data_IF_644735386374
#
_entry.id   IF_644735386374
#
_cell.length_a   1.000
_cell.length_b   1.000
_cell.length_c   1.000
_cell.angle_alpha   90.00
_cell.angle_beta   90.00
_cell.angle_gamma   90.00
#
_symmetry.space_group_name_H-M   'P 1'
#
loop_
_entity.id
_entity.type
_entity.pdbx_description
1 polymer ?
#
# COMPACT_ATOMS: atom_id res chain seq x y z
N UNK A 1 4.75 -32.99 -22.19
CA UNK A 1 5.65 -34.71 -21.78
C UNK A 1 7.53 -34.05 -22.36
N UNK A 2 8.19 -34.54 -21.45
CA UNK A 2 9.28 -34.50 -21.02
C UNK A 2 10.38 -33.19 -20.57
N UNK A 3 11.22 -32.97 -19.87
CA UNK A 3 12.07 -33.97 -18.98
C UNK A 3 12.94 -33.70 -18.06
N UNK A 4 12.59 -34.11 -16.75
CA UNK A 4 13.88 -33.60 -15.53
C UNK A 4 15.19 -34.08 -15.89
N UNK A 5 15.92 -33.39 -15.42
CA UNK A 5 17.21 -33.76 -15.35
C UNK A 5 17.77 -33.36 -14.16
N UNK A 6 17.61 -34.83 -13.51
CA UNK A 6 18.57 -34.83 -12.00
C UNK A 6 20.63 -35.19 -12.69
N UNK A 7 20.95 -34.43 -11.51
CA UNK A 7 22.42 -34.89 -11.83
C UNK A 7 22.52 -35.25 -10.49
N UNK A 8 22.87 -37.09 -10.46
CA UNK A 8 23.55 -37.81 -9.79
C UNK A 8 24.33 -37.79 -9.77
N UNK A 9 26.05 -37.81 -8.49
CA UNK A 9 27.42 -38.19 -9.31
C UNK A 9 28.05 -38.95 -8.00
N UNK A 10 28.52 -39.59 -8.21
CA UNK A 10 28.64 -40.48 -7.75
C UNK A 10 30.00 -41.02 -6.45
N UNK A 11 30.05 -41.74 -5.47
CA UNK A 11 31.64 -41.74 -4.36
C UNK A 11 32.84 -42.41 -5.98
N UNK A 12 33.73 -42.15 -4.85
CA UNK A 12 35.19 -42.65 -4.59
C UNK A 12 35.55 -43.26 -3.23
N UNK A 13 35.76 -44.74 -3.25
CA UNK A 13 36.43 -44.73 -1.53
C UNK A 13 37.59 -45.48 -2.60
N UNK A 14 38.69 -44.99 -1.32
CA UNK A 14 39.85 -45.13 -1.05
C UNK A 14 40.35 -45.44 0.08
N UNK A 15 40.72 -47.04 0.18
CA UNK A 15 41.49 -47.06 1.48
C UNK A 15 42.92 -47.55 1.80
N UNK A 16 43.43 -47.40 3.13
CA UNK A 16 44.39 -47.80 3.91
C UNK A 16 46.19 -47.24 2.95
N UNK A 17 47.11 -47.71 3.58
CA UNK A 17 47.19 -47.78 5.39
C UNK A 17 47.95 -47.04 6.31
N UNK A 18 47.93 -46.72 7.81
CA UNK A 18 49.38 -46.79 8.48
C UNK A 18 50.06 -45.63 8.64
N UNK A 19 50.30 -44.88 9.15
CA UNK A 19 51.59 -43.80 10.08
C UNK A 19 51.16 -43.63 11.49
N UNK A 20 52.05 -44.17 12.45
CA UNK A 20 51.71 -43.84 13.81
C UNK A 20 52.18 -42.29 14.45
N UNK A 21 50.97 -41.38 15.08
CA UNK A 21 52.17 -40.36 16.11
C UNK A 21 50.83 -39.66 16.99
N UNK A 22 51.53 -40.23 18.18
CA UNK A 22 51.06 -39.92 19.47
C UNK A 22 51.14 -37.91 19.94
N UNK A 23 49.77 -37.50 19.19
CA UNK A 23 49.50 -35.87 20.10
C UNK A 23 48.59 -35.53 20.48
N UNK A 24 48.78 -35.17 21.66
CA UNK A 24 47.65 -34.59 22.65
C UNK A 24 46.34 -34.15 22.17
N UNK A 25 44.85 -34.98 22.91
CA UNK A 25 43.90 -34.64 23.08
C UNK A 25 43.51 -33.29 23.34
N UNK A 26 43.46 -32.06 22.86
CA UNK A 26 42.98 -30.99 23.26
C UNK A 26 40.97 -30.77 22.44
N UNK A 27 40.37 -31.40 23.56
CA UNK A 27 38.58 -31.25 23.13
C UNK A 27 38.48 -29.36 23.05
N UNK A 28 38.47 -29.38 21.58
CA UNK A 28 37.95 -28.29 20.86
C UNK A 28 36.57 -28.23 20.39
N UNK A 29 35.92 -27.49 21.55
CA UNK A 29 34.25 -27.57 21.33
C UNK A 29 33.82 -27.26 19.99
N UNK A 30 33.48 -28.22 19.33
CA UNK A 30 32.45 -27.85 18.34
C UNK A 30 31.83 -26.46 17.62
N UNK A 31 32.83 -25.40 16.96
CA UNK A 31 32.45 -23.98 16.91
C UNK A 31 30.73 -23.97 16.20
N UNK A 32 29.74 -23.65 16.74
CA UNK A 32 28.52 -23.60 15.99
C UNK A 32 29.03 -22.38 14.96
N UNK A 33 28.58 -22.87 13.58
CA UNK A 33 29.16 -22.34 12.35
C UNK A 33 28.07 -20.97 12.64
N UNK A 34 28.97 -19.51 12.35
CA UNK A 34 28.06 -18.18 12.95
C UNK A 34 27.65 -18.40 11.40
N UNK A 35 25.80 -18.54 11.88
CA UNK A 35 24.83 -17.67 10.75
C UNK A 35 25.40 -16.22 10.23
N UNK A 36 26.15 -15.84 9.47
CA UNK A 36 26.28 -15.09 8.60
C UNK A 36 24.65 -14.29 8.16
N UNK A 37 23.82 -13.29 8.67
CA UNK A 37 22.58 -13.45 8.29
C UNK A 37 23.09 -12.62 7.08
N UNK A 38 23.59 -12.34 6.12
CA UNK A 38 23.44 -11.48 4.85
C UNK A 38 22.53 -10.71 5.12
N UNK A 39 22.34 -9.60 5.87
CA UNK A 39 21.39 -8.27 5.89
C UNK A 39 20.39 -7.92 4.47
N UNK A 40 19.48 -8.63 3.84
CA UNK A 40 19.07 -8.44 2.21
C UNK A 40 18.73 -7.29 2.32
N UNK A 41 19.30 -6.82 1.32
CA UNK A 41 19.49 -5.10 1.39
C UNK A 41 17.44 -5.05 0.43
N UNK A 42 16.64 -3.92 1.19
CA UNK A 42 15.66 -3.83 0.94
C UNK A 42 15.46 -3.05 -0.14
N UNK A 43 16.00 -3.67 -1.67
CA UNK A 43 15.71 -3.02 -2.75
C UNK A 43 14.51 -1.94 -3.26
N UNK A 44 13.48 -1.92 -2.21
CA UNK A 44 12.24 -1.26 -2.01
C UNK A 44 12.28 -0.15 -1.21
N UNK A 45 13.18 -0.03 -0.52
CA UNK A 45 13.32 1.28 0.39
C UNK A 45 12.66 2.26 0.32
N UNK A 46 12.91 3.00 -1.03
CA UNK A 46 12.02 3.73 -1.10
C UNK A 46 10.35 4.09 -1.36
N UNK A 47 10.13 3.03 -1.47
CA UNK A 47 8.31 2.71 -1.36
C UNK A 47 7.77 2.84 0.08
N UNK A 48 8.69 2.75 1.18
CA UNK A 48 8.42 2.55 2.58
C UNK A 48 7.42 3.29 2.90
N UNK A 49 7.94 4.54 2.96
CA UNK A 49 6.74 5.97 3.34
C UNK A 49 5.40 5.68 2.76
N UNK A 50 5.72 5.76 1.33
CA UNK A 50 4.32 5.82 0.65
C UNK A 50 3.66 4.30 0.85
N UNK A 51 4.45 3.22 1.47
CA UNK A 51 3.41 2.18 1.66
C UNK A 51 2.64 2.45 2.91
N UNK A 52 3.23 2.58 3.81
CA UNK A 52 2.47 3.06 5.02
C UNK A 52 1.32 4.19 5.10
N UNK A 53 1.15 5.21 4.26
CA UNK A 53 0.05 6.11 3.76
C UNK A 53 -0.63 5.45 2.51
N UNK A 54 -0.42 4.67 2.04
CA UNK A 54 -1.26 3.43 1.18
C UNK A 54 -1.68 2.62 2.32
N UNK A 55 -1.73 2.21 3.19
CA UNK A 55 -2.54 1.26 4.27
C UNK A 55 -3.98 1.62 4.19
N UNK A 56 -3.94 2.65 4.61
CA UNK A 56 -5.70 3.28 5.35
C UNK A 56 -6.11 3.86 3.57
N UNK A 57 -5.76 4.12 2.62
CA UNK A 57 -6.36 4.03 1.11
C UNK A 57 -7.05 2.91 0.92
N UNK A 58 -6.01 1.45 0.82
CA UNK A 58 -6.77 0.29 1.16
C UNK A 58 -7.29 -0.67 1.42
N UNK A 59 -7.01 -0.07 2.95
CA UNK A 59 -8.09 -0.55 3.86
C UNK A 59 -9.51 -0.09 3.98
N UNK A 60 -9.71 1.09 3.46
CA UNK A 60 -10.53 2.07 3.42
C UNK A 60 -11.58 1.88 1.96
N UNK A 61 -10.74 1.67 1.10
CA UNK A 61 -11.60 1.27 -0.37
C UNK A 61 -12.07 -0.79 -0.45
N UNK A 62 -10.97 -1.29 0.03
CA UNK A 62 -11.15 -2.85 -0.15
C UNK A 62 -11.70 -3.51 1.32
N UNK A 63 -11.68 -3.35 1.96
CA UNK A 63 -11.97 -3.69 3.39
C UNK A 63 -11.08 -3.82 4.04
N UNK A 64 -11.08 -4.78 5.11
CA UNK A 64 -10.17 -5.88 5.11
C UNK A 64 -10.61 -7.02 6.67
N UNK A 65 -10.67 -8.28 5.83
CA UNK A 65 -10.93 -9.68 6.80
C UNK A 65 -9.66 -10.30 7.33
N UNK A 66 -9.32 -10.87 8.52
CA UNK A 66 -8.84 -11.74 9.35
C UNK A 66 -9.11 -13.03 9.03
N UNK A 67 -10.57 -13.40 8.92
CA UNK A 67 -10.75 -14.73 8.09
C UNK A 67 -11.22 -14.31 6.76
N UNK A 68 -10.55 -15.45 6.38
CA UNK A 68 -10.90 -15.77 4.64
C UNK A 68 -12.20 -16.04 3.84
N UNK A 69 -12.84 -15.45 3.04
CA UNK A 69 -14.39 -15.21 2.80
C UNK A 69 -14.35 -15.08 1.49
N UNK A 70 -15.28 -15.67 0.65
CA UNK A 70 -15.72 -15.56 -0.38
C UNK A 70 -16.51 -14.78 -1.38
N UNK A 71 -15.28 -14.13 -2.46
CA UNK A 71 -15.81 -12.48 -3.37
C UNK A 71 -17.30 -13.02 -3.55
N UNK A 72 -17.40 -11.51 -4.29
CA UNK A 72 -18.70 -11.70 -5.43
C UNK A 72 -18.62 -12.26 -6.32
N UNK A 73 -17.12 -13.07 -6.65
CA UNK A 73 -17.33 -14.23 -8.10
C UNK A 73 -16.85 -15.59 -7.13
N UNK A 74 -16.93 -15.66 -6.03
CA UNK A 74 -16.60 -17.42 -5.42
C UNK A 74 -15.52 -17.38 -5.09
N UNK A 75 -14.60 -16.58 -5.15
CA UNK A 75 -12.93 -16.69 -4.91
C UNK A 75 -12.50 -16.48 -3.60
N UNK A 76 -12.10 -17.84 -2.51
CA UNK A 76 -11.42 -17.47 -1.39
C UNK A 76 -10.26 -16.36 -1.26
N UNK A 77 -10.81 -15.15 -0.52
CA UNK A 77 -10.28 -13.97 -0.68
C UNK A 77 -9.76 -13.89 0.91
N UNK A 78 -8.42 -13.09 1.87
CA UNK A 78 -8.19 -12.64 2.95
C UNK A 78 -7.75 -11.23 3.08
N UNK A 79 -8.01 -10.82 4.11
CA UNK A 79 -6.78 -9.50 4.33
C UNK A 79 -7.24 -8.30 3.34
N UNK A 80 -6.18 -7.55 2.67
CA UNK A 80 -6.94 -6.36 1.49
C UNK A 80 -7.27 -7.50 0.25
N UNK A 81 -8.08 -8.45 0.30
CA UNK A 81 -8.39 -8.45 -0.78
C UNK A 81 -7.63 -9.51 -1.85
N UNK A 82 -6.61 -10.15 -0.96
CA UNK A 82 -5.42 -10.76 -1.16
C UNK A 82 -6.48 -12.23 -1.69
N UNK A 83 -5.84 -13.11 -2.91
CA UNK A 83 -6.62 -14.43 -2.85
C UNK A 83 -5.06 -15.56 -3.31
N UNK A 84 -3.98 -15.01 -2.94
CA UNK A 84 -2.42 -15.69 -3.14
C UNK A 84 -1.73 -15.41 -1.79
N UNK A 85 -0.80 -16.07 -1.30
CA UNK A 85 -0.08 -16.00 0.00
C UNK A 85 0.85 -15.47 -1.14
N UNK A 86 2.27 -14.76 -0.10
CA UNK A 86 3.42 -14.37 -0.68
C UNK A 86 3.87 -15.79 -1.48
N UNK A 87 4.22 -17.08 -0.72
CA UNK A 87 4.60 -18.23 -1.15
C UNK A 87 3.92 -18.59 -2.28
N UNK A 88 2.80 -17.80 -3.14
CA UNK A 88 2.02 -18.71 -4.41
C UNK A 88 0.83 -19.19 -3.64
N UNK A 89 0.82 -19.75 -2.36
CA UNK A 89 -0.30 -20.81 -2.03
C UNK A 89 -1.78 -20.12 -2.72
N UNK A 90 -2.76 -20.67 -2.51
CA UNK A 90 -4.07 -20.07 -3.10
C UNK A 90 -4.38 -20.16 -1.52
N UNK A 91 -5.51 -18.97 -1.74
CA UNK A 91 -6.22 -18.78 -0.06
C UNK A 91 -7.30 -19.81 -0.04
N UNK A 92 -7.57 -20.47 0.91
CA UNK A 92 -9.14 -21.20 1.07
C UNK A 92 -9.81 -20.65 2.31
N UNK A 93 -10.67 -21.32 2.51
CA UNK A 93 -12.09 -20.58 3.52
C UNK A 93 -11.35 -21.11 4.83
N UNK A 94 -10.56 -21.99 4.89
CA UNK A 94 -10.01 -22.11 6.52
C UNK A 94 -9.19 -21.16 6.90
N UNK A 95 -8.39 -20.58 6.22
CA UNK A 95 -6.84 -19.94 6.69
C UNK A 95 -7.32 -18.80 7.51
N UNK A 96 -6.57 -18.44 8.07
CA UNK A 96 -7.05 -17.08 9.06
C UNK A 96 -5.51 -16.45 9.15
N UNK A 97 -5.64 -14.87 9.40
CA UNK A 97 -4.35 -13.98 9.68
C UNK A 97 -4.33 -13.92 10.96
N UNK A 98 -3.25 -13.98 12.22
CA UNK A 98 -3.25 -14.11 13.39
C UNK A 98 -3.50 -12.29 13.40
N UNK A 99 -2.84 -11.84 12.94
CA UNK A 99 -2.63 -10.10 13.01
C UNK A 99 -2.79 -9.32 12.03
N UNK A 100 -3.09 -7.78 12.20
CA UNK A 100 -2.52 -6.94 10.96
C UNK A 100 -1.47 -7.22 10.13
N UNK A 101 -0.56 -7.74 11.32
CA UNK A 101 1.20 -7.64 10.48
C UNK A 101 1.22 -8.88 9.31
N UNK A 102 0.98 -9.70 9.80
CA UNK A 102 0.18 -11.04 8.44
C UNK A 102 -0.25 -9.78 7.56
N UNK A 103 -1.48 -9.31 7.65
CA UNK A 103 -2.08 -8.60 6.51
C UNK A 103 -1.14 -7.70 5.70
N UNK A 104 -0.27 -6.82 6.75
CA UNK A 104 0.51 -6.12 5.69
C UNK A 104 1.68 -6.80 5.20
N UNK A 105 2.60 -7.69 5.41
CA UNK A 105 3.11 -8.56 4.76
C UNK A 105 2.37 -8.93 3.44
N UNK A 106 1.27 -9.28 3.45
CA UNK A 106 0.73 -9.86 2.01
C UNK A 106 0.55 -8.78 1.31
N UNK A 107 -0.07 -7.32 1.35
CA UNK A 107 -0.20 -6.38 0.49
C UNK A 107 1.38 -5.76 0.29
N UNK A 108 2.99 -6.02 0.76
CA UNK A 108 4.03 -6.04 0.72
C UNK A 108 4.29 -6.30 -0.22
N UNK A 109 4.77 -7.86 0.09
CA UNK A 109 4.84 -9.34 -1.03
C UNK A 109 4.20 -8.84 -2.40
N UNK A 110 2.61 -8.65 -2.36
CA UNK A 110 1.85 -8.46 -3.77
C UNK A 110 2.28 -6.88 -4.24
N UNK A 111 2.88 -5.62 -3.61
CA UNK A 111 3.36 -4.61 -4.14
C UNK A 111 4.90 -5.02 -4.83
N UNK A 112 5.76 -5.51 -3.93
CA UNK A 112 6.64 -5.76 -4.85
C UNK A 112 6.71 -7.02 -6.02
N UNK A 113 5.77 -7.81 -5.93
CA UNK A 113 6.00 -8.53 -6.90
C UNK A 113 5.46 -8.03 -8.42
N UNK A 114 4.42 -7.58 -7.72
CA UNK A 114 3.54 -6.54 -8.97
C UNK A 114 3.35 -5.45 -9.21
N UNK A 115 3.32 -4.31 -8.34
CA UNK A 115 3.57 -2.96 -8.25
C UNK A 115 4.79 -2.23 -8.78
N UNK A 116 5.62 -2.07 -7.29
CA UNK A 116 6.85 -1.86 -7.49
C UNK A 116 7.51 -1.62 -8.40
N UNK A 117 7.72 -2.90 -9.60
CA UNK A 117 8.45 -2.80 -10.78
C UNK A 117 7.76 -2.06 -11.88
N UNK A 118 6.53 -1.73 -11.71
CA UNK A 118 6.45 -1.32 -13.15
C UNK A 118 5.98 0.40 -12.64
N UNK A 119 5.74 0.93 -11.26
CA UNK A 119 5.84 2.39 -10.60
C UNK A 119 7.29 2.11 -11.19
N UNK A 120 8.24 1.77 -10.76
CA UNK A 120 9.66 2.22 -10.97
C UNK A 120 9.94 2.40 -12.18
N UNK A 121 9.44 1.23 -13.27
CA UNK A 121 10.04 1.69 -14.83
C UNK A 121 9.28 2.64 -15.37
N UNK A 122 7.73 3.07 -15.32
CA UNK A 122 7.16 3.98 -15.53
C UNK A 122 6.83 5.14 -14.93
N UNK A 123 7.22 5.44 -13.65
CA UNK A 123 7.25 6.60 -12.95
C UNK A 123 8.68 7.05 -13.10
N UNK A 124 8.97 8.22 -13.70
CA UNK A 124 10.67 9.08 -13.75
C UNK A 124 10.25 9.76 -12.52
N UNK A 125 9.42 10.79 -12.40
CA UNK A 125 9.19 11.42 -11.61
C UNK A 125 9.08 11.57 -9.57
N UNK A 126 10.04 12.02 -9.22
CA UNK A 126 10.31 12.01 -7.51
C UNK A 126 8.86 12.19 -7.56
N UNK A 127 8.01 11.46 -6.64
CA UNK A 127 6.53 12.03 -6.05
C UNK A 127 6.71 11.90 -4.52
N UNK A 128 6.37 12.74 -3.90
CA UNK A 128 5.95 13.27 -2.76
C UNK A 128 5.15 12.01 -2.35
N UNK A 129 5.06 11.51 -0.96
CA UNK A 129 4.54 10.57 -0.18
C UNK A 129 3.26 9.95 -0.50
N UNK A 130 2.44 11.23 -0.33
CA UNK A 130 1.12 10.97 -0.95
C UNK A 130 0.90 11.01 -2.16
N UNK A 131 1.61 11.13 -2.74
CA UNK A 131 1.45 11.22 -4.57
C UNK A 131 1.57 9.82 -4.78
N UNK A 132 2.52 8.90 -4.33
CA UNK A 132 3.07 8.03 -4.25
C UNK A 132 2.00 6.93 -3.55
N UNK A 133 1.43 7.16 -2.89
CA UNK A 133 0.75 6.41 -2.10
C UNK A 133 -0.65 6.57 -2.50
N UNK A 134 -1.24 7.34 -3.36
CA UNK A 134 -2.30 7.60 -4.03
C UNK A 134 -2.21 6.35 -5.07
N UNK A 135 -0.88 6.23 -5.85
CA UNK A 135 -0.75 5.34 -7.09
C UNK A 135 -0.33 4.09 -7.04
N UNK A 136 -0.65 4.15 -5.60
CA UNK A 136 -0.05 2.47 -5.39
C UNK A 136 -1.46 2.13 -4.55
N UNK A 137 -2.26 2.78 -4.10
CA UNK A 137 -4.03 2.81 -4.72
C UNK A 137 -4.57 2.22 -5.42
N UNK A 138 -4.15 3.00 -6.54
CA UNK A 138 -4.88 3.42 -7.79
C UNK A 138 -3.88 2.00 -8.67
N UNK A 139 -2.98 1.11 -8.16
CA UNK A 139 -2.39 0.26 -8.83
C UNK A 139 -2.56 -1.06 -8.39
N UNK A 140 -2.62 -1.12 -6.84
CA UNK A 140 -3.08 -2.25 -6.55
C UNK A 140 -5.26 -2.41 -7.26
N UNK A 141 -5.73 -1.37 -6.90
CA UNK A 141 -7.24 -1.58 -7.72
C UNK A 141 -7.17 -2.12 -9.06
N UNK A 142 -6.47 -1.35 -10.09
CA UNK A 142 -6.71 -1.54 -11.23
C UNK A 142 -5.13 -2.68 -11.84
N UNK A 143 -4.62 -2.77 -11.02
CA UNK A 143 -3.35 -3.31 -11.56
C UNK A 143 -1.99 -2.68 -12.30
N UNK A 144 -0.92 -3.09 -12.03
CA UNK A 144 -0.55 -2.02 -12.55
C UNK A 144 0.46 -1.93 -13.81
N UNK A 145 -0.39 -2.94 -14.24
CA UNK A 145 -0.20 -2.53 -16.24
C UNK A 145 -1.11 -1.65 -16.22
N UNK A 146 -1.68 -0.51 -15.73
CA UNK A 146 -2.40 0.82 -16.39
C UNK A 146 -1.41 1.88 -16.78
N UNK A 147 -0.53 1.39 -16.32
CA UNK A 147 0.88 2.57 -16.38
C UNK A 147 2.09 2.03 -17.51
N UNK A 148 1.48 1.01 -18.36
CA UNK A 148 1.61 0.56 -19.80
C UNK A 148 1.23 0.51 -20.22
N UNK A 149 1.54 1.03 -22.08
CA UNK A 149 0.51 1.05 -23.25
C UNK A 149 1.97 0.19 -24.19
N UNK A 150 1.37 -1.10 -24.43
CA UNK A 150 2.73 -1.97 -25.59
C UNK A 150 4.40 -1.51 -24.88
N UNK A 151 4.74 -1.71 -24.00
CA UNK A 151 6.30 -1.51 -23.43
C UNK A 151 6.53 -0.16 -23.12
N UNK A 152 5.75 0.99 -23.28
CA UNK A 152 6.08 2.52 -23.43
C UNK A 152 5.01 2.50 -21.73
N UNK A 153 5.60 3.88 -21.34
CA UNK A 153 4.33 4.79 -20.79
C UNK A 153 3.21 4.91 -20.63
N UNK A 154 1.91 4.73 -20.38
CA UNK A 154 0.35 4.56 -20.70
C UNK A 154 0.56 6.46 -20.47
N UNK A 155 -0.72 6.74 -21.06
CA UNK A 155 -1.41 8.31 -20.64
C UNK A 155 -1.42 8.95 -19.29
N UNK A 156 -2.07 7.77 -18.39
CA UNK A 156 -1.45 8.28 -17.13
C UNK A 156 -0.37 8.57 -16.31
N UNK A 157 0.68 7.03 -16.81
CA UNK A 157 2.01 7.43 -16.50
C UNK A 157 2.57 8.86 -17.14
N UNK A 158 2.60 9.30 -18.11
CA UNK A 158 3.30 10.12 -18.82
C UNK A 158 2.42 11.57 -18.05
N UNK A 159 1.24 11.53 -18.05
CA UNK A 159 0.26 12.83 -16.81
C UNK A 159 1.23 13.30 -15.80
N UNK A 160 1.44 11.80 -14.91
CA UNK A 160 1.76 11.94 -13.57
C UNK A 160 3.33 12.05 -13.57
N UNK A 161 4.14 11.79 -14.53
CA UNK A 161 5.56 12.73 -14.68
C UNK A 161 5.90 13.61 -15.73
N UNK A 162 4.53 14.57 -15.90
CA UNK A 162 4.89 15.67 -16.14
C UNK A 162 4.08 16.70 -15.27
N UNK A 163 3.54 16.54 -13.91
CA UNK A 163 3.38 17.43 -13.06
C UNK A 163 1.63 17.74 -13.24
N UNK A 164 1.29 16.67 -13.75
CA UNK A 164 -0.42 17.32 -14.00
C UNK A 164 -0.78 17.53 -12.66
N UNK A 165 -1.72 19.05 -13.62
CA UNK A 165 -2.69 20.09 -12.66
C UNK A 165 -3.65 18.88 -11.97
N UNK A 166 -4.55 19.08 -10.90
CA UNK A 166 -5.11 18.81 -10.28
C UNK A 166 -6.49 17.61 -10.99
N UNK A 167 -6.94 18.87 -12.15
CA UNK A 167 -8.01 18.60 -12.88
C UNK A 167 -7.18 17.91 -14.19
N UNK A 168 -6.31 17.66 -15.07
CA UNK A 168 -5.79 16.69 -15.81
C UNK A 168 -5.63 15.33 -14.89
N UNK A 169 -5.13 15.10 -13.32
CA UNK A 169 -4.96 14.35 -12.97
C UNK A 169 -6.70 13.55 -12.43
N UNK A 170 -7.45 14.36 -12.30
CA UNK A 170 -8.83 14.06 -11.92
C UNK A 170 -9.42 13.49 -13.20
N UNK A 171 -9.48 14.51 -14.25
CA UNK A 171 -10.23 13.00 -15.22
C UNK A 171 -9.40 11.90 -15.89
N UNK A 172 -8.08 11.67 -15.55
CA UNK A 172 -6.98 10.81 -15.99
C UNK A 172 -7.17 9.25 -14.73
N UNK A 173 -7.54 9.86 -13.80
CA UNK A 173 -7.96 8.79 -12.62
C UNK A 173 -9.57 8.34 -12.93
N UNK A 174 -10.50 9.07 -13.02
CA UNK A 174 -11.80 8.92 -13.31
C UNK A 174 -11.89 7.77 -14.47
N UNK A 175 -11.20 8.11 -15.74
CA UNK A 175 -11.30 7.06 -16.87
C UNK A 175 -10.66 5.89 -16.06
N UNK A 176 -10.25 5.50 -15.12
CA UNK A 176 -10.27 4.14 -14.56
C UNK A 176 -11.12 3.98 -13.53
N UNK A 177 -12.57 4.50 -13.53
CA UNK A 177 -14.04 4.26 -13.06
C UNK A 177 -14.88 3.44 -13.82
N UNK A 178 -14.55 2.81 -15.28
CA UNK A 178 -14.81 2.37 -16.39
C UNK A 178 -14.08 0.89 -16.15
N UNK A 179 -15.14 0.16 -16.54
CA UNK A 179 -14.86 -1.83 -16.71
C UNK A 179 -15.53 -1.90 -17.82
N UNK A 180 -15.27 -3.50 -18.26
CA UNK A 180 -16.10 -4.04 -19.13
C UNK A 180 -17.90 -4.28 -19.12
N UNK A 181 -18.08 -4.13 -17.32
CA UNK A 181 -19.88 -3.59 -17.08
C UNK A 181 -20.29 -2.55 -17.26
N UNK A 182 -19.40 -0.86 -17.93
CA UNK A 182 -19.42 0.06 -17.80
C UNK A 182 -18.68 0.63 -16.44
N UNK A 183 -19.57 2.16 -16.95
CA UNK A 183 -18.95 2.88 -15.52
C UNK A 183 -19.32 2.46 -14.22
N UNK A 184 -18.68 2.66 -13.08
CA UNK A 184 -19.02 2.14 -11.44
C UNK A 184 -18.67 3.67 -10.50
N UNK A 185 -19.49 4.12 -9.84
CA UNK A 185 -19.71 4.98 -9.13
C UNK A 185 -18.49 5.27 -7.79
N UNK A 186 -18.73 3.85 -7.43
CA UNK A 186 -17.66 3.59 -6.15
C UNK A 186 -16.36 3.57 -6.91
N UNK A 187 -16.11 3.19 -7.69
CA UNK A 187 -14.49 3.37 -8.60
C UNK A 187 -13.96 4.99 -8.56
N UNK A 188 -15.45 5.56 -8.92
CA UNK A 188 -15.39 7.33 -9.76
C UNK A 188 -14.98 7.99 -8.35
N UNK A 189 -15.70 7.58 -7.12
CA UNK A 189 -15.43 7.62 -5.76
C UNK A 189 -14.03 7.67 -4.91
N UNK A 190 -13.37 6.41 -5.50
CA UNK A 190 -12.17 6.13 -4.97
C UNK A 190 -11.25 7.19 -5.89
N UNK A 191 -11.27 7.04 -7.28
CA UNK A 191 -10.19 7.94 -7.91
C UNK A 191 -10.62 9.31 -7.71
N UNK A 192 -11.54 10.32 -7.31
CA UNK A 192 -11.34 11.21 -6.41
C UNK A 192 -10.70 11.47 -5.33
N UNK A 193 -11.09 10.53 -4.44
CA UNK A 193 -10.92 10.58 -2.91
C UNK A 193 -8.77 10.05 -3.42
N UNK A 194 -8.79 9.24 -4.23
CA UNK A 194 -7.08 9.24 -4.57
C UNK A 194 -6.60 10.34 -4.95
N UNK A 195 -7.03 11.38 -5.58
CA UNK A 195 -6.45 12.80 -6.35
C UNK A 195 -6.42 13.59 -4.48
N UNK A 196 -7.83 13.73 -4.56
CA UNK A 196 -7.40 14.66 -3.22
C UNK A 196 -6.50 14.20 -1.67
N UNK A 197 -6.30 12.95 -1.77
CA UNK A 197 -5.24 12.58 -0.96
C UNK A 197 -3.73 13.14 -1.47
N UNK A 198 -3.04 12.23 -2.94
CA UNK A 198 -2.19 12.99 -3.67
C UNK A 198 -1.92 14.47 -3.55
N UNK A 199 -2.88 15.26 -3.84
CA UNK A 199 -3.05 17.04 -3.56
C UNK A 199 -3.06 17.55 -2.62
N UNK A 200 -3.05 16.43 -1.05
CA UNK A 200 -3.01 16.63 0.32
C UNK A 200 -4.13 17.42 1.27
N UNK A 201 -5.43 18.16 -0.14
CA UNK A 201 -6.74 18.23 0.60
C UNK A 201 -7.32 16.98 1.45
N UNK A 202 -7.36 15.56 1.48
CA UNK A 202 -7.02 14.81 2.37
C UNK A 202 -6.49 14.12 2.78
N UNK A 203 -6.47 13.94 4.02
CA UNK A 203 -5.86 13.90 5.06
C UNK A 203 -5.27 12.46 5.23
N UNK A 204 -3.94 12.15 6.09
CA UNK A 204 -4.06 10.57 7.12
C UNK A 204 -4.70 10.10 8.13
N UNK A 205 -4.78 11.40 8.90
CA UNK A 205 -6.02 11.60 9.88
C UNK A 205 -7.48 11.69 8.67
N UNK A 206 -7.75 12.53 8.44
CA UNK A 206 -9.15 12.18 7.61
C UNK A 206 -9.51 10.48 7.28
N UNK A 207 -8.53 9.76 7.03
CA UNK A 207 -8.77 8.20 6.32
C UNK A 207 -8.41 7.71 7.80
N UNK A 208 -8.16 7.82 8.71
CA UNK A 208 -7.96 7.00 9.98
C UNK A 208 -8.72 7.06 10.72
N UNK A 209 -9.63 8.37 10.08
CA UNK A 209 -11.29 8.50 11.43
C UNK A 209 -12.43 8.24 10.70
N UNK A 210 -12.21 7.62 8.85
CA UNK A 210 -13.42 7.13 8.46
C UNK A 210 -13.58 6.00 8.79
N UNK A 211 -14.86 5.49 8.64
CA UNK A 211 -15.33 3.92 8.55
C UNK A 211 -15.23 3.06 7.42
N UNK A 212 -14.59 2.08 7.64
CA UNK A 212 -14.01 1.06 6.25
C UNK A 212 -15.62 0.47 5.24
N UNK A 213 -15.33 1.19 4.16
CA UNK A 213 -16.46 1.09 3.12
C UNK A 213 -17.39 2.01 3.54
N UNK A 214 -17.20 2.98 3.87
CA UNK A 214 -18.37 4.23 4.08
C UNK A 214 -18.48 5.10 2.88
N UNK A 215 -17.73 5.03 1.87
CA UNK A 215 -17.49 5.80 0.42
C UNK A 215 -18.80 5.47 -0.53
N UNK A 216 -18.81 4.43 -0.07
CA UNK A 216 -20.65 3.75 -0.88
C UNK A 216 -21.65 4.64 -0.65
N UNK A 217 -21.95 5.76 -0.13
CA UNK A 217 -22.91 6.32 0.82
C UNK A 217 -22.74 7.90 -0.29
N UNK A 218 -21.41 7.53 -0.87
CA UNK A 218 -21.17 9.00 -1.85
C UNK A 218 -21.60 8.74 -3.58
N UNK A 219 -21.62 10.00 -4.02
CA UNK A 219 -21.84 9.88 -6.06
C UNK A 219 -20.38 10.98 -6.29
N UNK A 220 -19.99 10.28 -6.83
CA UNK A 220 -18.98 11.08 -7.72
C UNK A 220 -18.97 12.78 -7.89
N UNK A 221 -19.84 12.75 -8.43
CA UNK A 221 -20.52 14.28 -8.89
C UNK A 221 -20.53 15.13 -7.62
N UNK A 222 -20.41 14.76 -6.47
CA UNK A 222 -20.42 15.58 -5.12
C UNK A 222 -18.86 15.81 -4.30
N UNK A 223 -18.19 15.36 -5.41
CA UNK A 223 -16.62 15.01 -5.49
C UNK A 223 -15.67 15.77 -6.56
N UNK A 224 -16.27 15.96 -7.57
CA UNK A 224 -15.76 16.43 -8.82
C UNK A 224 -16.21 17.80 -8.79
N UNK A 225 -14.43 18.40 -8.79
CA UNK A 225 -13.57 20.29 -8.81
C UNK A 225 -14.57 20.43 -10.04
N UNK A 226 -13.99 19.86 -10.86
CA UNK A 226 -14.41 20.27 -12.52
C UNK A 226 -15.63 19.52 -13.05
N UNK A 227 -16.54 20.49 -13.53
CA UNK A 227 -17.81 19.86 -14.73
C UNK A 227 -16.97 19.84 -15.82
N UNK A 228 -17.83 19.24 -16.29
CA UNK A 228 -17.93 18.67 -17.90
C UNK A 228 -17.19 19.66 -18.49
N UNK A 229 -17.10 21.10 -18.83
CA UNK A 229 -16.92 22.14 -19.20
C UNK A 229 -15.10 22.94 -18.91
N UNK A 230 -15.14 22.16 -17.68
CA UNK A 230 -13.75 22.05 -16.97
C UNK A 230 -14.05 23.65 -16.05
N UNK A 231 -15.08 23.90 -16.18
CA UNK A 231 -15.45 24.80 -15.08
C UNK A 231 -15.40 24.43 -13.63
N UNK A 232 -14.81 25.15 -12.80
CA UNK A 232 -14.89 24.74 -11.12
C UNK A 232 -16.42 25.13 -10.84
N UNK A 233 -16.60 23.71 -10.38
CA UNK A 233 -18.17 23.23 -9.80
C UNK A 233 -18.34 23.28 -8.80
N UNK A 234 -17.62 23.30 -7.76
CA UNK A 234 -17.63 23.01 -6.12
C UNK A 234 -15.93 23.22 -5.37
N UNK A 235 -16.32 23.99 -4.52
CA UNK A 235 -14.80 24.34 -3.50
C UNK A 235 -14.75 23.21 -2.96
N UNK A 236 -12.55 22.82 -2.97
CA UNK A 236 -12.68 21.66 -1.89
C UNK A 236 -13.17 21.55 -0.35
N UNK A 237 -13.69 22.64 0.08
CA UNK A 237 -13.73 23.30 1.61
C UNK A 237 -15.01 22.23 1.05
N UNK A 238 -15.98 22.02 0.15
CA UNK A 238 -17.38 21.66 0.18
C UNK A 238 -17.40 20.35 0.10
N UNK A 239 -16.58 19.49 -0.73
CA UNK A 239 -16.39 18.23 -1.25
C UNK A 239 -15.42 17.82 0.23
N UNK A 240 -15.26 18.41 0.79
CA UNK A 240 -14.15 17.67 1.99
C UNK A 240 -15.15 17.62 3.42
N UNK A 241 -15.65 18.71 3.47
CA UNK A 241 -16.89 18.64 4.61
C UNK A 241 -18.11 17.13 4.44
N UNK A 242 -18.45 17.00 3.05
CA UNK A 242 -19.57 15.82 2.58
C UNK A 242 -18.41 14.60 2.77
N UNK A 243 -17.31 14.35 2.33
CA UNK A 243 -16.46 13.35 2.54
C UNK A 243 -16.68 13.22 4.08
N UNK A 244 -16.03 13.93 4.78
CA UNK A 244 -15.65 13.57 6.29
C UNK A 244 -17.18 13.58 7.05
N UNK A 245 -18.13 14.29 6.83
CA UNK A 245 -19.79 13.76 7.21
C UNK A 245 -20.04 12.44 7.40
N UNK A 246 -19.91 11.75 5.54
CA UNK A 246 -20.40 10.84 5.33
C UNK A 246 -19.43 9.21 5.43
N UNK A 247 -18.09 9.38 5.77
CA UNK A 247 -16.97 8.64 6.03
C UNK A 247 -16.86 8.38 7.52
N UNK A 248 -17.00 9.67 8.23
CA UNK A 248 -16.94 9.66 9.87
C UNK A 248 -18.15 9.59 10.55
N UNK A 249 -19.05 9.50 9.61
CA UNK A 249 -20.27 9.07 10.71
C UNK A 249 -20.46 7.23 10.78
N UNK A 250 -20.41 7.18 12.22
CA UNK A 250 -20.89 5.60 11.94
C UNK A 250 -22.09 4.59 11.37
N UNK A 251 -21.32 3.72 10.97
CA UNK A 251 -22.95 3.05 10.05
C UNK A 251 -23.89 2.93 10.92
N UNK A 252 -24.92 2.60 10.26
CA UNK A 252 -26.27 2.39 11.60
C UNK A 252 -26.22 0.49 11.56
N UNK A 253 -27.00 0.42 12.57
CA UNK A 253 -26.78 -1.49 12.78
C UNK A 253 -26.93 -1.96 11.79
N UNK A 254 -27.89 -1.71 10.39
CA UNK A 254 -28.18 -2.82 9.64
C UNK A 254 -27.05 -2.70 8.98
N UNK A 255 -26.27 -1.44 8.43
CA UNK A 255 -24.91 -1.72 7.56
C UNK A 255 -23.65 -2.51 8.44
N UNK A 256 -23.85 -1.87 9.75
CA UNK A 256 -23.00 -2.74 10.71
C UNK A 256 -22.87 -4.50 10.27
N UNK A 257 -23.95 -4.96 10.77
CA UNK A 257 -24.48 -6.20 10.59
C UNK A 257 -23.65 -6.77 8.82
N UNK A 258 -24.06 -6.17 7.78
CA UNK A 258 -23.83 -6.44 6.62
C UNK A 258 -22.51 -6.51 6.16
N UNK A 259 -21.76 -5.74 7.14
CA UNK A 259 -19.74 -5.34 6.63
C UNK A 259 -19.52 -5.62 7.36
N UNK A 260 -19.40 -6.10 9.29
CA UNK A 260 -18.62 -6.48 10.17
C UNK A 260 -17.79 -7.85 9.57
N UNK A 261 -18.09 -8.51 9.05
CA UNK A 261 -16.78 -9.60 7.99
C UNK A 261 -15.52 -8.80 7.90
N UNK A 262 -16.10 -7.80 7.07
CA UNK A 262 -15.00 -7.09 6.50
C UNK A 262 -14.22 -5.76 6.55
N UNK A 263 -14.88 -5.74 7.90
CA UNK A 263 -14.71 -4.58 8.98
C UNK A 263 -15.38 -3.08 8.88
N UNK A 264 -16.73 -2.83 8.09
CA UNK A 264 -17.16 -1.95 7.73
C UNK A 264 -18.27 -1.45 9.15
N UNK A 265 -18.06 -2.33 10.32
CA UNK A 265 -18.89 -1.05 11.26
C UNK A 265 -17.20 -0.61 11.69
N UNK A 266 -15.85 -0.65 11.88
CA UNK A 266 -15.20 -0.25 12.63
C UNK A 266 -14.17 0.99 11.77
N UNK A 267 -13.30 1.44 12.32
CA UNK A 267 -12.57 2.83 11.75
C UNK A 267 -11.32 1.98 10.95
N UNK A 268 -10.50 2.61 9.99
CA UNK A 268 -9.48 2.43 9.64
C UNK A 268 -8.48 2.47 10.47
N UNK A 269 -8.25 2.94 11.29
CA UNK A 269 -7.20 2.92 12.43
C UNK A 269 -7.06 1.57 12.79
N UNK A 270 -8.21 0.85 13.36
CA UNK A 270 -8.39 -0.06 13.73
C UNK A 270 -7.21 -1.56 13.01
N UNK A 271 -7.18 -1.34 11.58
CA UNK A 271 -6.43 -1.95 10.85
C UNK A 271 -5.10 -1.34 10.22
N UNK A 272 -4.69 0.02 10.85
CA UNK A 272 -3.78 0.63 10.43
C UNK A 272 -2.88 0.72 10.96
N UNK A 273 -1.22 1.05 11.31
CA UNK A 273 -0.48 1.23 12.39
C UNK A 273 -0.73 2.72 12.48
N UNK A 274 -0.53 2.98 13.98
CA UNK A 274 -0.90 4.55 14.56
C UNK A 274 0.10 5.19 13.79
N UNK A 275 0.31 6.35 13.19
CA UNK A 275 1.41 7.35 12.73
C UNK A 275 1.72 7.51 14.14
N UNK A 276 3.12 7.05 14.66
CA UNK A 276 4.34 7.82 15.29
C UNK A 276 4.34 9.23 15.24
N UNK A 277 3.76 10.04 15.66
CA UNK A 277 3.83 11.76 15.85
C UNK A 277 4.73 12.29 15.47
N UNK A 278 5.47 12.53 14.23
CA UNK A 278 6.75 13.38 13.83
C UNK A 278 6.75 14.30 14.99
N UNK A 279 7.62 14.00 16.15
CA UNK A 279 8.16 15.53 16.45
C UNK A 279 8.67 16.18 15.99
N UNK A 280 7.93 17.22 16.41
CA UNK A 280 8.29 18.60 15.53
C UNK A 280 9.45 19.18 15.11
N UNK A 281 10.56 19.26 14.31
CA UNK A 281 12.11 18.98 14.02
C UNK A 281 12.16 20.24 15.67
N UNK A 282 12.61 19.99 16.42
CA UNK A 282 13.01 21.01 17.68
C UNK A 282 13.77 22.14 16.94
N UNK A 283 12.88 23.06 17.08
CA UNK A 283 13.28 24.35 17.20
C UNK A 283 14.27 24.53 17.65
N UNK A 284 15.16 24.54 17.05
CA UNK A 284 16.57 24.97 17.15
C UNK A 284 16.95 26.93 18.11
N UNK A 285 16.05 26.76 19.00
CA UNK A 285 16.54 28.30 19.49
C UNK A 285 17.80 28.69 19.35
N UNK A 286 18.37 29.26 18.38
CA UNK A 286 19.10 29.92 18.46
C UNK A 286 19.47 31.31 19.30
N UNK A 287 20.35 30.98 20.98
CA UNK A 287 20.46 31.37 22.02
C UNK A 287 20.29 32.68 22.06
N UNK A 288 20.88 33.29 20.49
CA UNK A 288 22.04 34.45 20.12
C UNK A 288 21.38 35.87 19.86
N UNK A 289 19.43 35.59 19.61
CA UNK A 289 18.69 36.71 19.24
C UNK A 289 17.89 37.98 20.15
N UNK A 290 18.09 37.48 21.43
CA UNK A 290 17.62 38.34 22.73
C UNK A 290 18.86 39.27 23.65
N UNK A 291 20.05 39.43 23.11
CA UNK A 291 20.68 40.09 24.59
C UNK A 291 21.48 41.81 24.14
N UNK A 292 20.64 42.00 22.66
CA UNK A 292 21.24 43.51 21.90
C UNK A 292 19.86 44.50 22.08
N UNK A 293 18.70 44.12 23.30
CA UNK A 293 18.19 45.95 23.12
C UNK A 293 17.80 46.65 24.54
N UNK A 294 18.71 46.73 25.06
CA UNK A 294 18.95 47.50 26.62
C UNK A 294 19.94 48.22 27.07
N UNK A 295 19.69 49.71 26.70
CA UNK A 295 21.45 50.59 26.25
C UNK A 295 21.29 51.06 25.20
N UNK A 296 21.27 51.99 24.92
CA UNK A 296 21.68 53.40 23.81
C UNK A 296 20.78 54.34 24.10
N UNK A 297 20.86 55.38 24.78
CA UNK A 297 20.86 56.58 25.34
C UNK A 297 19.36 57.40 24.83
#
# INVERSE_FOLDING_TARGET
MGKLQTFLASAIIGLSPAGGGILNAQTAEPRRPKTEKTEKTDVFAKFRAAEKHALPLLVFFEGCSLKAYDDCNGIATIGIGNTTFPDGRRVTLKDRLKDNREMYEMVRAYLEKHAYPLIDKYIARRLETEEMAALISLTYNCGAKILQNRGRPSQIARLINAGGSVENLSRAFLRKAYSRKGFNNGLAVRRCMEVLYAKKFLTYEDLQNFYVCSYDKLNYQDLTLYGKSGRVVKTEEKILTRIRRVCGTAPDRETCRKREWFGGDRRVSLFTPAETPKRPPALKLNPILFADRVNRR
#
